data_IF_652300282803
#
_entry.id   IF_652300282803
#
_cell.length_a   1.000
_cell.length_b   1.000
_cell.length_c   1.000
_cell.angle_alpha   90.00
_cell.angle_beta   90.00
_cell.angle_gamma   90.00
#
_symmetry.space_group_name_H-M   'P 1'
#
loop_
_entity.id
_entity.type
_entity.pdbx_description
1 polymer ?
#
# COMPACT_ATOMS: atom_id res chain seq x y z
N UNK A 1 13.29 12.32 -6.38
CA UNK A 1 14.16 11.98 -4.84
C UNK A 1 13.28 10.28 -5.26
N UNK A 2 14.48 8.87 -5.31
CA UNK A 2 14.04 7.63 -5.07
C UNK A 2 13.31 7.41 -4.07
N UNK A 3 12.68 6.83 -3.78
CA UNK A 3 12.38 6.55 -2.19
C UNK A 3 13.01 5.14 -2.11
N UNK A 4 13.13 4.56 -1.07
CA UNK A 4 13.54 2.94 -1.10
C UNK A 4 12.95 2.27 -1.29
N UNK A 5 11.22 2.32 -1.31
CA UNK A 5 10.88 1.49 -1.95
C UNK A 5 9.73 1.34 -2.99
N UNK A 6 10.29 2.11 -3.74
CA UNK A 6 9.95 2.63 -5.37
C UNK A 6 9.57 1.58 -6.02
N UNK A 7 10.27 0.12 -5.40
CA UNK A 7 10.29 -1.16 -6.12
C UNK A 7 8.53 -1.51 -6.13
N UNK A 8 7.68 -1.22 -4.56
CA UNK A 8 6.72 -1.63 -4.29
C UNK A 8 5.53 -0.56 -5.00
N UNK A 9 5.78 0.44 -5.80
CA UNK A 9 4.47 1.36 -6.48
C UNK A 9 3.65 0.96 -7.23
N UNK A 10 4.16 -0.93 -7.50
CA UNK A 10 3.38 -1.35 -8.61
C UNK A 10 2.47 -2.68 -7.80
N UNK A 11 2.71 -2.49 -6.71
CA UNK A 11 1.75 -3.07 -5.82
C UNK A 11 -0.03 -2.77 -6.12
N UNK A 12 -0.73 -3.67 -5.89
CA UNK A 12 -2.20 -3.39 -5.77
C UNK A 12 -2.70 -2.51 -4.62
N UNK A 13 -1.72 -2.95 -3.19
CA UNK A 13 -1.70 -2.52 -1.69
C UNK A 13 -1.58 -0.87 -1.84
N UNK A 14 -0.47 -0.62 -3.17
CA UNK A 14 0.25 0.48 -2.68
C UNK A 14 -0.96 1.29 -2.82
N UNK A 15 -1.88 1.74 -3.45
CA UNK A 15 -2.70 2.78 -3.76
C UNK A 15 -4.01 2.73 -2.72
N UNK A 16 -4.03 1.62 -2.60
CA UNK A 16 -5.32 1.37 -1.32
C UNK A 16 -4.36 1.62 0.04
N UNK A 17 -3.44 1.75 0.50
CA UNK A 17 -3.02 2.25 1.81
C UNK A 17 -2.23 3.13 1.96
N UNK A 18 -1.95 4.14 0.29
CA UNK A 18 -1.78 5.43 0.46
C UNK A 18 -2.68 6.30 0.76
N UNK A 19 -4.75 5.64 0.01
CA UNK A 19 -5.31 6.44 0.21
C UNK A 19 -6.29 6.63 1.75
N UNK A 20 -5.84 5.29 2.49
CA UNK A 20 -6.34 4.61 3.89
C UNK A 20 -5.42 6.40 4.77
N UNK A 21 -4.57 6.04 4.28
CA UNK A 21 -3.47 7.06 5.04
C UNK A 21 -3.90 8.64 4.99
N UNK A 22 -4.21 8.88 3.68
CA UNK A 22 -4.79 10.33 3.46
C UNK A 22 -6.18 10.44 4.00
N UNK A 23 -7.00 9.52 3.86
CA UNK A 23 -8.28 9.72 5.20
C UNK A 23 -8.11 9.80 6.24
N UNK A 24 -7.03 9.01 7.23
CA UNK A 24 -6.52 8.83 8.62
C UNK A 24 -6.15 10.84 8.95
N UNK A 25 -4.90 11.32 7.91
CA UNK A 25 -4.71 12.16 8.05
C UNK A 25 -5.51 13.43 8.17
N UNK A 26 -6.04 13.81 7.19
CA UNK A 26 -8.03 14.58 6.79
C UNK A 26 -8.79 14.02 8.10
N UNK A 27 -9.00 13.16 8.80
CA UNK A 27 -9.72 13.15 10.18
C UNK A 27 -8.89 13.19 11.06
N UNK A 28 -7.27 14.27 10.98
CA UNK A 28 -6.85 13.95 11.95
C UNK A 28 -6.69 12.84 13.15
N UNK A 29 -6.53 12.18 12.77
CA UNK A 29 -5.78 10.59 13.64
C UNK A 29 -4.33 10.61 13.19
N UNK A 30 -4.11 10.75 12.45
CA UNK A 30 -2.90 10.44 12.13
C UNK A 30 -1.86 11.87 11.99
N UNK A 31 -0.73 12.12 12.52
CA UNK A 31 0.25 13.15 12.10
C UNK A 31 1.46 12.40 11.04
N UNK A 32 1.79 12.58 9.52
CA UNK A 32 2.39 12.07 9.26
C UNK A 32 4.23 13.22 9.62
N UNK A 33 4.72 12.69 10.04
CA UNK A 33 6.31 12.63 10.65
C UNK A 33 7.52 12.45 9.32
N UNK A 34 6.94 11.54 8.62
CA UNK A 34 7.80 11.29 7.50
C UNK A 34 7.02 11.73 6.28
N UNK A 35 7.61 11.44 4.71
CA UNK A 35 7.15 11.57 4.03
C UNK A 35 6.03 10.46 3.42
N UNK A 36 5.06 10.42 2.66
CA UNK A 36 3.94 9.46 2.52
C UNK A 36 4.45 8.29 1.90
N UNK A 37 5.20 8.08 0.93
CA UNK A 37 5.90 7.26 -0.20
C UNK A 37 6.60 6.73 1.09
N UNK A 38 7.36 7.21 2.09
CA UNK A 38 8.15 5.83 2.78
C UNK A 38 7.35 5.76 3.96
N UNK A 39 6.34 5.85 4.27
CA UNK A 39 5.01 4.92 4.68
C UNK A 39 4.66 4.17 4.19
N UNK A 40 4.06 4.53 3.17
CA UNK A 40 3.21 3.42 2.15
C UNK A 40 3.86 2.36 1.75
N UNK A 41 5.03 3.19 1.04
CA UNK A 41 6.39 1.88 0.94
C UNK A 41 6.51 1.06 1.90
N UNK A 42 6.75 1.05 3.11
CA UNK A 42 7.27 0.03 4.01
C UNK A 42 6.21 -0.74 4.51
N UNK A 43 4.35 0.15 4.95
CA UNK A 43 3.82 -1.13 4.95
C UNK A 43 3.14 -2.12 3.76
N UNK A 44 3.19 -1.21 2.45
CA UNK A 44 3.40 -2.18 1.10
C UNK A 44 4.69 -3.41 1.22
N UNK A 45 5.67 -2.96 1.34
CA UNK A 45 6.74 -4.24 1.64
C UNK A 45 6.70 -5.26 2.80
N UNK A 46 5.70 -4.67 3.82
CA UNK A 46 5.79 -5.47 5.06
C UNK A 46 4.38 -6.32 4.48
N UNK A 47 3.50 -6.16 3.92
CA UNK A 47 2.39 -6.66 3.46
C UNK A 47 2.93 -8.00 2.44
N UNK A 48 4.01 -7.44 1.56
CA UNK A 48 4.73 -8.25 0.39
C UNK A 48 5.42 -9.69 1.02
N UNK A 49 6.29 -8.89 2.33
CA UNK A 49 6.95 -10.39 2.72
C UNK A 49 5.96 -11.19 3.48
N UNK A 50 4.95 -10.80 3.68
CA UNK A 50 3.93 -12.17 4.51
C UNK A 50 3.33 -12.56 4.00
N UNK A 51 3.65 -12.47 2.65
CA UNK A 51 2.33 -13.27 1.39
C UNK A 51 1.04 -13.19 1.80
N UNK A 52 0.82 -11.88 2.31
CA UNK A 52 -0.81 -11.57 2.32
C UNK A 52 -1.26 -10.69 1.05
N UNK A 53 -1.45 -10.98 -0.38
CA UNK A 53 -1.99 -10.74 -1.39
C UNK A 53 -3.80 -11.64 -1.46
N UNK A 54 -4.13 -10.23 -1.37
CA UNK A 54 -5.68 -10.30 -2.27
C UNK A 54 -4.90 -11.05 -3.60
N UNK A 55 -4.96 -12.74 -4.08
CA UNK A 55 -5.07 -12.52 -5.26
C UNK A 55 -6.47 -12.12 -5.36
N UNK A 56 -7.10 -11.51 -6.81
CA UNK A 56 -7.34 -11.38 -7.57
C UNK A 56 -8.25 -13.23 -7.96
N UNK A 57 -8.41 -14.12 -7.76
CA UNK A 57 -8.98 -14.65 -7.87
C UNK A 57 -9.08 -14.97 -9.45
N UNK A 58 -8.11 -15.04 -10.44
CA UNK A 58 -8.16 -16.22 -11.55
C UNK A 58 -9.08 -17.36 -11.54
N UNK A 59 -10.04 -17.11 -12.58
CA UNK A 59 -11.13 -18.39 -13.25
C UNK A 59 -12.71 -18.07 -12.15
N UNK A 60 -13.54 -17.38 -12.99
CA UNK A 60 -14.97 -18.25 -13.29
C UNK A 60 -15.13 -17.98 -14.23
N UNK A 61 -14.87 -18.93 -15.09
CA UNK A 61 -15.27 -18.72 -16.89
C UNK A 61 -14.81 -20.47 -17.08
N UNK A 62 -15.27 -21.18 -16.34
CA UNK A 62 -15.95 -22.37 -16.65
C UNK A 62 -17.22 -23.01 -16.00
N UNK A 63 -18.59 -22.65 -17.04
CA UNK A 63 -19.35 -23.29 -17.38
C UNK A 63 -20.05 -22.75 -18.51
#
# INVERSE_FOLDING_TARGET
MKCVYDEFKKDLAWPIIEAAIEDLVLNEDLVERTGRQRIVGYLVKKLSEQGSFVRKNERTDQL
#
